data_IF_059927150211
#
_entry.id   IF_059927150211
#
_cell.length_a   1.000
_cell.length_b   1.000
_cell.length_c   1.000
_cell.angle_alpha   90.00
_cell.angle_beta   90.00
_cell.angle_gamma   90.00
#
_symmetry.space_group_name_H-M   'P 1'
#
loop_
_entity.id
_entity.type
_entity.pdbx_description
1 polymer ?
#
# COMPACT_ATOMS: atom_id res chain seq x y z
N UNK A 1 -5.23 -7.32 27.20
CA UNK A 1 -5.03 -6.70 25.95
C UNK A 1 -4.84 -7.51 25.04
N UNK A 2 -4.95 -7.67 23.60
CA UNK A 2 -4.49 -8.30 22.51
C UNK A 2 -3.99 -7.04 21.57
N UNK A 3 -2.37 -7.82 22.02
CA UNK A 3 -1.50 -6.32 21.17
C UNK A 3 -1.93 -6.91 19.25
N UNK A 4 -2.13 -5.82 18.77
CA UNK A 4 -2.24 -5.36 17.18
C UNK A 4 -0.74 -5.12 16.38
N UNK A 5 -0.68 -5.65 14.99
CA UNK A 5 0.36 -5.70 14.13
C UNK A 5 -0.25 -5.05 12.74
N UNK A 6 0.59 -4.68 12.00
CA UNK A 6 0.14 -4.43 10.57
C UNK A 6 1.22 -4.89 10.08
N UNK A 7 1.03 -5.38 8.64
CA UNK A 7 1.70 -5.92 7.84
C UNK A 7 2.23 -5.07 6.50
N UNK A 8 2.80 -4.50 6.40
CA UNK A 8 3.58 -3.58 5.77
C UNK A 8 4.08 -4.04 4.40
N UNK A 9 3.37 -4.14 3.01
CA UNK A 9 3.80 -4.38 1.78
C UNK A 9 3.98 -3.63 0.64
N UNK A 10 3.65 -1.97 0.76
CA UNK A 10 3.71 -1.17 0.09
C UNK A 10 4.51 -0.08 0.66
N UNK A 11 3.82 0.90 0.25
CA UNK A 11 3.73 2.43 1.10
C UNK A 11 4.41 2.37 2.59
N UNK A 12 3.94 1.25 3.36
CA UNK A 12 4.17 0.86 4.76
C UNK A 12 5.21 0.49 5.04
N UNK A 13 6.17 0.05 4.31
CA UNK A 13 7.42 -0.59 4.47
C UNK A 13 8.74 0.13 4.33
N UNK A 14 8.38 1.98 4.53
CA UNK A 14 9.08 3.14 4.53
C UNK A 14 9.11 3.09 5.80
N UNK A 15 9.77 3.57 6.79
CA UNK A 15 9.94 4.03 8.22
C UNK A 15 9.62 5.17 8.25
N UNK A 16 9.79 6.13 7.70
CA UNK A 16 9.35 7.31 7.40
C UNK A 16 7.56 7.83 7.48
N UNK A 17 7.19 7.08 6.56
CA UNK A 17 6.06 6.42 6.53
C UNK A 17 4.98 6.41 7.45
N UNK A 18 5.21 5.12 8.05
CA UNK A 18 5.43 4.62 9.54
C UNK A 18 5.33 5.62 10.62
N UNK A 19 6.30 6.20 10.96
CA UNK A 19 6.61 7.35 11.68
C UNK A 19 5.31 8.78 11.62
N UNK A 20 4.63 8.96 10.93
CA UNK A 20 3.63 9.58 10.18
C UNK A 20 2.52 9.47 11.36
N UNK A 21 2.31 7.56 11.39
CA UNK A 21 1.23 7.15 12.01
C UNK A 21 1.77 6.76 13.54
N UNK A 22 2.64 6.07 13.84
CA UNK A 22 3.00 6.01 15.10
C UNK A 22 3.49 7.51 15.75
N UNK A 23 2.47 8.00 16.56
CA UNK A 23 2.92 9.23 17.31
C UNK A 23 4.68 9.00 18.12
N UNK A 24 5.25 10.17 17.89
CA UNK A 24 6.61 10.90 17.67
C UNK A 24 7.03 10.08 18.91
N UNK A 25 6.72 8.90 19.71
CA UNK A 25 7.50 8.49 20.91
C UNK A 25 7.90 7.29 21.04
N UNK A 26 7.00 6.18 19.77
CA UNK A 26 7.37 4.60 20.13
C UNK A 26 8.44 4.09 19.11
N UNK A 27 8.72 4.12 18.10
CA UNK A 27 9.74 3.68 17.10
C UNK A 27 10.94 3.26 17.79
N UNK A 28 11.12 2.17 19.10
CA UNK A 28 12.19 1.49 19.03
C UNK A 28 11.94 0.47 17.96
N UNK A 29 13.51 -0.12 17.88
CA UNK A 29 13.50 -0.98 17.21
C UNK A 29 13.16 -2.75 17.27
N UNK A 30 12.31 -2.40 18.52
CA UNK A 30 11.62 -3.77 19.40
C UNK A 30 10.38 -3.68 18.17
N UNK A 31 10.13 -2.51 17.59
CA UNK A 31 8.56 -2.73 17.22
C UNK A 31 8.41 -2.82 15.75
N UNK A 32 9.54 -2.80 15.40
CA UNK A 32 9.49 -3.10 13.34
C UNK A 32 10.15 -4.13 13.60
N UNK A 33 9.39 -5.41 12.77
CA UNK A 33 9.89 -6.63 12.24
C UNK A 33 10.06 -6.80 10.67
N UNK A 34 11.26 -7.24 10.07
CA UNK A 34 11.16 -7.36 9.10
C UNK A 34 10.56 -8.84 8.84
N UNK A 35 9.92 -9.42 7.94
CA UNK A 35 9.64 -10.82 8.10
C UNK A 35 8.67 -10.80 6.75
N UNK A 36 8.51 -12.69 6.03
CA UNK A 36 7.66 -12.67 5.14
C UNK A 36 5.76 -13.27 5.45
N UNK A 37 5.25 -12.74 4.67
CA UNK A 37 3.83 -13.42 4.74
C UNK A 37 3.95 -14.34 3.85
N UNK A 38 3.61 -15.71 4.06
CA UNK A 38 3.26 -16.57 3.41
C UNK A 38 2.04 -17.05 2.93
N UNK A 39 1.82 -17.61 1.66
CA UNK A 39 0.78 -17.84 1.09
C UNK A 39 0.22 -16.85 0.45
N UNK A 40 0.73 -15.46 0.31
CA UNK A 40 0.44 -14.50 -0.30
C UNK A 40 1.70 -13.67 -1.54
N UNK A 41 0.84 -13.13 -3.09
CA UNK A 41 1.73 -12.86 -3.81
C UNK A 41 1.15 -11.36 -3.64
N UNK A 42 1.99 -10.11 -4.19
CA UNK A 42 2.28 -8.93 -4.65
C UNK A 42 1.51 -8.79 -6.01
N UNK A 43 0.92 -7.60 -5.82
CA UNK A 43 0.25 -6.98 -7.85
C UNK A 43 -0.47 -5.88 -7.60
N UNK A 44 -0.43 -5.32 -8.59
CA UNK A 44 -0.77 -4.02 -9.15
C UNK A 44 -2.18 -4.13 -9.81
N UNK A 45 -3.16 -4.41 -8.90
CA UNK A 45 -4.45 -4.13 -9.23
C UNK A 45 -5.51 -3.62 -8.31
N UNK A 46 -5.47 -2.81 -7.38
CA UNK A 46 -6.27 -1.86 -6.71
C UNK A 46 -6.17 -0.45 -7.38
N UNK A 47 -6.67 0.40 -7.85
CA UNK A 47 -7.06 1.45 -8.78
C UNK A 47 -8.04 2.25 -8.04
N UNK A 48 -7.89 3.70 -8.23
CA UNK A 48 -8.89 4.64 -7.95
C UNK A 48 -9.37 5.26 -9.33
N UNK A 49 -10.38 5.57 -9.79
CA UNK A 49 -10.61 6.94 -10.67
C UNK A 49 -10.43 8.08 -9.98
N UNK A 50 -9.10 9.10 -11.07
CA UNK A 50 -8.47 10.22 -10.73
C UNK A 50 -9.39 11.26 -10.68
N UNK A 51 -9.98 11.21 -11.68
CA UNK A 51 -11.75 12.15 -12.25
C UNK A 51 -12.47 12.43 -10.79
N UNK A 52 -12.47 11.56 -9.59
CA UNK A 52 -13.78 11.14 -8.71
C UNK A 52 -13.10 12.28 -8.08
N UNK A 53 -14.22 13.07 -6.65
CA UNK A 53 -13.37 14.10 -5.88
C UNK A 53 -14.12 13.38 -4.73
N UNK A 54 -13.40 13.13 -3.97
CA UNK A 54 -13.42 12.61 -2.34
C UNK A 54 -12.97 13.28 -1.44
N UNK A 55 -13.75 13.91 -0.53
CA UNK A 55 -13.31 14.86 0.13
C UNK A 55 -12.12 14.18 1.37
N UNK A 56 -11.27 15.02 1.68
CA UNK A 56 -10.07 14.40 2.65
C UNK A 56 -9.31 13.32 2.05
N UNK A 57 -9.56 12.92 0.69
CA UNK A 57 -8.49 12.02 -0.22
C UNK A 57 -7.49 12.50 -0.89
N UNK A 58 -7.23 12.60 -2.65
CA UNK A 58 -6.44 12.46 -3.28
C UNK A 58 -6.74 12.89 -4.59
N UNK A 59 -6.03 13.03 -5.91
CA UNK A 59 -6.03 13.25 -7.07
C UNK A 59 -4.82 13.20 -8.14
N UNK A 60 -4.59 13.04 -8.72
CA UNK A 60 -3.32 13.52 -9.23
C UNK A 60 -3.54 14.13 -10.54
N UNK A 61 -2.17 15.29 -10.95
CA UNK A 61 -2.27 16.30 -11.84
C UNK A 61 -0.67 15.55 -12.83
N UNK A 62 -0.68 15.43 -13.88
CA UNK A 62 0.15 15.60 -14.87
C UNK A 62 1.51 16.68 -14.57
N UNK A 63 2.30 16.04 -14.28
CA UNK A 63 3.45 16.94 -14.28
C UNK A 63 3.72 17.73 -15.46
N UNK A 64 4.21 17.75 -16.12
CA UNK A 64 4.38 18.31 -17.31
C UNK A 64 2.77 19.04 -18.39
N UNK A 65 1.60 18.88 -17.98
CA UNK A 65 0.96 19.32 -18.26
C UNK A 65 0.02 20.66 -17.25
N UNK A 66 0.02 19.90 -16.04
CA UNK A 66 -0.36 20.66 -15.17
C UNK A 66 -2.12 20.21 -14.97
N UNK A 67 -2.69 19.44 -15.92
CA UNK A 67 -3.94 18.85 -16.11
C UNK A 67 -4.04 17.55 -15.45
N UNK A 68 -5.10 17.43 -14.84
CA UNK A 68 -5.79 15.97 -14.03
C UNK A 68 -6.53 15.32 -15.39
N UNK A 69 -5.62 13.93 -15.89
CA UNK A 69 -5.89 13.19 -16.66
C UNK A 69 -7.14 12.43 -16.13
N UNK A 70 -7.96 11.83 -17.11
CA UNK A 70 -9.12 10.82 -16.56
C UNK A 70 -8.34 9.55 -16.72
N UNK A 71 -7.77 9.07 -15.95
CA UNK A 71 -7.56 7.87 -15.70
C UNK A 71 -7.68 6.91 -14.62
N UNK A 72 -7.10 5.84 -14.23
CA UNK A 72 -7.47 5.06 -13.23
C UNK A 72 -5.71 4.63 -12.93
N UNK A 73 -5.59 5.34 -11.84
CA UNK A 73 -4.36 5.39 -11.04
C UNK A 73 -4.14 4.23 -9.91
N UNK A 74 -3.10 3.29 -10.25
CA UNK A 74 -3.06 1.63 -9.85
C UNK A 74 -2.08 2.10 -8.59
N UNK A 75 -2.44 0.70 -7.91
CA UNK A 75 -2.04 0.70 -6.74
C UNK A 75 -1.78 -0.79 -6.05
N UNK A 76 -0.67 -0.95 -5.12
CA UNK A 76 -0.11 -2.53 -4.98
C UNK A 76 -0.96 -2.96 -3.66
N UNK A 77 -1.19 -4.03 -4.10
CA UNK A 77 -2.41 -5.23 -3.64
C UNK A 77 -1.62 -6.82 -3.10
N UNK A 78 -2.28 -7.41 -2.22
CA UNK A 78 -1.82 -8.72 -2.27
C UNK A 78 -2.80 -9.46 -2.28
N UNK A 79 -2.84 -10.55 -3.20
CA UNK A 79 -3.90 -12.02 -2.95
C UNK A 79 -3.20 -13.46 -2.27
N UNK A 80 -4.18 -14.21 -1.97
CA UNK A 80 -3.46 -15.36 -2.03
C UNK A 80 -3.17 -15.76 -3.16
N UNK A 81 -2.14 -16.54 -2.94
CA UNK A 81 -0.93 -17.89 -3.59
C UNK A 81 -0.68 -18.31 -2.81
N UNK A 82 -0.69 -20.00 -2.47
CA UNK A 82 -0.36 -21.10 -1.67
C UNK A 82 1.68 -21.19 -1.64
N UNK A 83 1.79 -20.64 -3.15
CA UNK A 83 2.64 -21.13 -3.57
C UNK A 83 4.01 -20.04 -3.53
N UNK A 84 3.47 -18.38 -3.07
CA UNK A 84 4.35 -17.98 -2.75
C UNK A 84 4.59 -17.28 -1.10
N UNK A 85 5.13 -16.18 -1.16
CA UNK A 85 5.61 -15.82 -0.41
C UNK A 85 6.31 -14.23 -0.13
N UNK A 86 6.04 -12.90 0.53
CA UNK A 86 6.26 -11.99 -0.16
C UNK A 86 7.24 -11.78 1.57
N UNK A 87 7.95 -10.48 1.28
CA UNK A 87 8.47 -9.68 2.38
C UNK A 87 8.40 -8.34 2.65
N UNK A 88 7.74 -8.17 3.64
CA UNK A 88 7.76 -6.64 3.70
C UNK A 88 7.82 -6.48 5.85
N UNK A 89 6.87 -5.66 6.49
CA UNK A 89 7.11 -5.70 7.59
C UNK A 89 6.48 -5.52 8.47
N UNK A 90 6.47 -6.01 10.13
CA UNK A 90 5.71 -6.11 11.02
C UNK A 90 5.49 -5.20 11.87
N UNK A 91 4.80 -4.52 12.33
CA UNK A 91 5.33 -3.14 12.98
C UNK A 91 3.59 -3.54 14.06
N UNK A 92 4.31 -3.00 15.48
CA UNK A 92 3.08 -3.24 16.35
C UNK A 92 2.30 -1.08 16.19
N UNK A 93 1.26 -1.88 16.80
CA UNK A 93 0.34 -0.42 16.17
C UNK A 93 -0.57 -0.42 17.88
N UNK A 94 -1.24 0.52 18.20
CA UNK A 94 -2.55 1.07 19.06
C UNK A 94 -3.70 0.81 18.15
N UNK A 95 -4.74 0.82 19.33
CA UNK A 95 -6.32 1.02 18.50
C UNK A 95 -6.51 1.75 17.79
N UNK A 96 -5.78 2.92 18.32
CA UNK A 96 -6.29 4.75 17.88
C UNK A 96 -5.69 4.26 16.24
N UNK A 97 -4.36 4.43 15.93
CA UNK A 97 -3.40 4.12 14.76
C UNK A 97 -4.36 3.09 13.88
N UNK A 98 -4.65 2.05 14.59
CA UNK A 98 -5.39 1.01 13.58
C UNK A 98 -6.92 1.25 12.66
N UNK A 99 -7.61 2.25 13.80
CA UNK A 99 -8.93 3.11 13.24
C UNK A 99 -7.91 4.10 12.35
N UNK A 100 -7.10 4.76 12.42
CA UNK A 100 -7.25 5.99 11.67
C UNK A 100 -6.67 4.98 9.80
N UNK A 101 -6.17 4.13 9.88
CA UNK A 101 -5.09 3.71 8.94
C UNK A 101 -6.38 2.81 8.03
N UNK A 102 -7.35 2.87 8.84
CA UNK A 102 -8.84 2.44 7.93
C UNK A 102 -9.63 3.10 7.61
N UNK A 103 -9.66 4.16 7.86
CA UNK A 103 -10.21 5.49 7.61
C UNK A 103 -9.03 5.83 6.22
N UNK A 104 -7.77 6.03 6.19
CA UNK A 104 -7.04 6.07 5.49
C UNK A 104 -7.27 5.50 4.00
N UNK A 105 -6.83 3.90 4.22
CA UNK A 105 -7.06 2.85 3.20
C UNK A 105 -8.39 2.43 2.63
N UNK A 106 -9.20 3.61 2.06
CA UNK A 106 -10.61 3.50 1.38
C UNK A 106 -10.77 2.47 0.62
N UNK A 107 -9.47 2.17 -0.57
CA UNK A 107 -9.78 1.15 -1.38
C UNK A 107 -9.13 -0.13 -1.16
N UNK A 108 -9.02 -0.50 0.34
CA UNK A 108 -8.78 -1.57 0.58
C UNK A 108 -9.65 -2.22 2.62
N UNK A 109 -9.58 -3.47 2.17
CA UNK A 109 -10.13 -3.62 3.78
C UNK A 109 -9.03 -4.45 4.59
N UNK A 110 -9.08 -4.71 5.75
CA UNK A 110 -8.36 -4.89 6.79
C UNK A 110 -8.63 -6.67 7.09
N UNK A 111 -7.94 -7.34 7.15
CA UNK A 111 -7.60 -8.93 6.83
C UNK A 111 -6.74 -9.42 8.05
N UNK A 112 -7.22 -10.27 8.74
CA UNK A 112 -6.85 -11.28 10.07
C UNK A 112 -5.28 -11.98 8.74
N UNK A 113 -3.94 -11.61 9.46
CA UNK A 113 -3.11 -12.18 8.82
C UNK A 113 -1.97 -13.01 9.24
N UNK A 114 -2.29 -13.61 10.83
CA UNK A 114 -1.81 -14.03 11.62
C UNK A 114 -1.44 -15.36 11.34
N UNK A 115 -2.03 -16.31 10.96
CA UNK A 115 -0.91 -17.71 10.37
C UNK A 115 -0.14 -17.62 9.22
N UNK A 116 -0.35 -16.21 8.70
CA UNK A 116 0.78 -16.47 7.80
C UNK A 116 2.03 -15.34 8.05
N UNK A 117 2.35 -15.09 8.96
CA UNK A 117 3.52 -14.21 9.13
C UNK A 117 4.49 -15.40 10.08
N UNK A 118 5.55 -15.08 9.35
CA UNK A 118 6.89 -16.15 9.74
C UNK A 118 7.87 -15.59 10.34
N UNK A 119 7.56 -14.82 11.38
CA UNK A 119 8.58 -14.61 12.56
C UNK A 119 7.18 -14.50 13.93
N UNK A 120 7.94 -15.00 15.35
CA UNK A 120 7.20 -15.11 16.13
C UNK A 120 6.51 -14.08 17.00
N UNK A 121 5.51 -13.53 17.13
CA UNK A 121 4.79 -12.39 17.88
C UNK A 121 3.31 -12.60 18.49
N UNK A 122 3.61 -12.17 19.70
CA UNK A 122 2.15 -12.16 20.19
C UNK A 122 1.00 -11.22 20.14
N UNK A 123 0.30 -11.91 19.28
CA UNK A 123 -1.51 -10.99 18.68
C UNK A 123 -1.81 -11.33 17.53
N UNK A 124 -2.54 -10.12 17.04
CA UNK A 124 -3.12 -10.30 15.83
C UNK A 124 -1.97 -9.63 14.67
N UNK A 125 -1.86 -9.86 13.59
CA UNK A 125 -1.73 -9.04 12.35
C UNK A 125 -2.56 -9.21 11.23
N UNK A 126 -2.53 -7.45 10.84
CA UNK A 126 -3.41 -7.07 10.31
C UNK A 126 -2.81 -7.21 8.80
N UNK A 127 -3.60 -7.15 7.51
CA UNK A 127 -2.88 -6.76 6.15
C UNK A 127 -4.18 -5.92 5.42
N UNK A 128 -3.85 -4.59 5.02
CA UNK A 128 -4.66 -3.95 3.97
C UNK A 128 -4.88 -4.86 2.57
N UNK A 129 -6.16 -5.40 2.27
CA UNK A 129 -6.29 -5.96 0.69
C UNK A 129 -7.20 -5.58 0.35
N UNK A 130 -6.99 -5.56 -1.43
CA UNK A 130 -7.86 -4.35 -2.33
C UNK A 130 -9.42 -4.84 -2.17
N UNK A 131 -10.00 -4.50 -2.15
CA UNK A 131 -11.66 -4.51 -2.08
C UNK A 131 -12.04 -4.23 -3.62
N UNK A 132 -12.94 -5.11 -3.84
CA UNK A 132 -13.27 -6.33 -5.04
C UNK A 132 -13.73 -4.76 -6.16
N UNK A 133 -14.44 -3.47 -5.17
CA UNK A 133 -14.87 -2.53 -6.15
C UNK A 133 -13.64 -1.78 -6.64
N UNK A 134 -12.47 -1.44 -6.19
CA UNK A 134 -11.22 -1.06 -6.41
C UNK A 134 -10.25 -2.13 -7.90
N UNK A 135 -10.87 -3.17 -7.42
CA UNK A 135 -10.01 -4.56 -8.19
C UNK A 135 -10.97 -4.02 -9.28
N UNK A 136 -11.99 -4.02 -9.60
CA UNK A 136 -13.44 -3.79 -10.88
C UNK A 136 -13.12 -2.50 -11.50
N UNK A 137 -12.72 -1.36 -10.89
CA UNK A 137 -11.67 -0.22 -11.13
C UNK A 137 -10.76 -0.37 -11.77
N UNK A 138 -9.64 -1.33 -11.58
CA UNK A 138 -8.83 -1.43 -11.89
C UNK A 138 -8.97 -1.89 -13.15
N UNK A 139 -9.63 -3.50 -13.53
CA UNK A 139 -10.07 -3.84 -14.89
C UNK A 139 -10.79 -3.15 -15.79
N UNK A 140 -11.45 -2.10 -15.61
CA UNK A 140 -12.04 -1.21 -16.23
C UNK A 140 -10.92 -0.72 -16.54
N UNK A 141 -9.83 0.38 -16.19
CA UNK A 141 -9.02 1.12 -16.32
C UNK A 141 -7.93 0.22 -17.75
N UNK A 142 -7.91 -1.12 -17.25
CA UNK A 142 -7.27 -2.02 -18.22
C UNK A 142 -7.60 -2.40 -19.53
N UNK A 143 -9.31 -2.45 -19.81
CA UNK A 143 -10.12 -2.83 -20.57
C UNK A 143 -10.13 -1.18 -21.36
N UNK A 144 -10.19 -0.43 -20.79
CA UNK A 144 -10.07 0.91 -21.36
C UNK A 144 -8.95 2.06 -21.82
N UNK A 145 -7.83 1.23 -21.81
CA UNK A 145 -6.60 1.71 -21.68
C UNK A 145 -6.15 2.71 -21.13
N UNK A 146 -6.62 3.08 -20.00
CA UNK A 146 -6.79 3.82 -19.34
C UNK A 146 -6.15 3.87 -17.55
N UNK A 147 -5.72 2.73 -17.12
CA UNK A 147 -4.75 2.15 -16.19
C UNK A 147 -3.37 2.77 -16.44
N UNK A 148 -2.97 3.84 -15.44
CA UNK A 148 -1.43 3.83 -15.12
C UNK A 148 -0.75 3.69 -13.53
N UNK A 149 0.54 3.19 -13.71
CA UNK A 149 0.82 3.80 -12.21
C UNK A 149 1.75 4.81 -12.30
N UNK A 150 1.30 5.89 -11.32
CA UNK A 150 1.87 6.98 -11.06
C UNK A 150 3.59 6.31 -10.25
N UNK A 151 4.22 6.89 -11.36
CA UNK A 151 5.59 7.11 -10.69
C UNK A 151 6.43 7.82 -9.49
N UNK A 152 5.90 8.48 -8.94
CA UNK A 152 6.20 8.59 -7.70
C UNK A 152 5.69 7.65 -6.73
N UNK A 153 4.59 7.51 -7.01
CA UNK A 153 4.16 6.31 -6.17
C UNK A 153 4.88 4.81 -6.28
N UNK A 154 5.45 4.43 -7.22
CA UNK A 154 6.06 3.35 -7.89
C UNK A 154 7.88 3.57 -7.44
N UNK A 155 8.78 5.01 -7.34
CA UNK A 155 9.58 5.02 -6.84
C UNK A 155 9.62 5.06 -4.92
N UNK A 156 8.44 5.56 -4.60
CA UNK A 156 8.34 5.50 -2.93
C UNK A 156 8.09 3.75 -2.62
N UNK A 157 7.92 3.05 -3.31
CA UNK A 157 8.07 1.89 -2.69
C UNK A 157 9.10 1.25 -2.97
N UNK A 158 9.69 1.47 -4.17
CA UNK A 158 10.76 0.67 -4.24
C UNK A 158 12.24 1.27 -3.74
N UNK A 159 12.14 2.53 -3.37
CA UNK A 159 12.66 3.21 -2.35
C UNK A 159 12.92 2.99 -0.51
N UNK A 160 11.51 2.69 -0.79
CA UNK A 160 11.53 1.65 1.05
C UNK A 160 12.07 0.86 0.87
N UNK A 161 11.65 -0.45 -0.13
CA UNK A 161 12.80 -1.53 -0.60
C UNK A 161 13.94 -1.87 -0.18
N UNK A 162 14.36 -0.63 -0.74
CA UNK A 162 16.27 -0.33 -0.77
C UNK A 162 16.87 0.32 0.01
N UNK A 163 15.72 0.58 1.15
CA UNK A 163 16.59 1.14 2.59
C UNK A 163 16.97 -0.14 3.11
N UNK A 164 16.43 -1.05 2.94
CA UNK A 164 16.47 -2.18 3.39
C UNK A 164 17.53 -3.83 3.03
N UNK A 165 17.56 -2.99 2.27
CA UNK A 165 19.05 -3.45 0.92
C UNK A 165 18.76 -3.82 -0.28
N UNK A 166 19.46 -4.25 -1.40
CA UNK A 166 19.52 -4.39 -2.83
C UNK A 166 18.79 -5.95 -2.67
N UNK A 167 19.07 -6.71 -1.84
CA UNK A 167 18.15 -7.85 -1.92
C UNK A 167 16.87 -8.02 -1.32
N UNK A 168 16.45 -7.05 -0.52
CA UNK A 168 14.81 -6.83 -0.52
C UNK A 168 14.00 -6.29 -1.93
N UNK A 169 15.26 -5.11 -2.76
CA UNK A 169 14.40 -4.52 -3.77
C UNK A 169 14.39 -5.66 -4.44
N UNK A 170 15.79 -6.79 -5.10
CA UNK A 170 15.01 -7.93 -5.70
C UNK A 170 14.24 -8.47 -5.43
N UNK A 171 14.13 -9.21 -4.17
CA UNK A 171 12.59 -9.91 -3.97
C UNK A 171 11.04 -9.23 -4.32
N UNK A 172 11.36 -7.80 -3.66
CA UNK A 172 10.03 -7.08 -4.06
C UNK A 172 9.57 -7.35 -5.58
N UNK A 173 10.55 -7.16 -6.85
CA UNK A 173 10.34 -7.07 -7.88
C UNK A 173 10.10 -8.71 -8.53
N UNK A 174 10.77 -9.74 -7.81
CA UNK A 174 10.80 -10.81 -8.54
C UNK A 174 9.37 -11.59 -8.12
N UNK A 175 8.58 -10.77 -6.81
CA UNK A 175 7.77 -11.06 -5.89
C UNK A 175 6.04 -10.64 -6.32
N UNK A 176 5.96 -9.41 -7.23
CA UNK A 176 5.77 -8.68 -7.69
C UNK A 176 5.00 -8.94 -9.37
N UNK A 177 3.56 -9.53 -9.45
CA UNK A 177 2.74 -8.90 -10.71
C UNK A 177 2.71 -7.26 -10.99
N UNK A 178 3.58 -7.04 -11.83
CA UNK A 178 3.44 -5.65 -12.13
C UNK A 178 2.70 -6.14 -13.71
N UNK A 179 1.22 -5.53 -13.97
CA UNK A 179 0.96 -5.32 -15.09
C UNK A 179 1.54 -4.47 -16.27
N UNK A 180 1.55 -4.51 -17.99
CA UNK A 180 1.95 -3.75 -18.39
C UNK A 180 1.13 -2.59 -18.86
N UNK A 181 1.14 -1.59 -18.20
CA UNK A 181 0.45 -0.16 -18.31
C UNK A 181 1.45 0.73 -18.46
N UNK A 182 0.70 1.91 -18.94
CA UNK A 182 2.08 3.36 -18.74
C UNK A 182 2.08 3.85 -17.36
N UNK A 183 3.04 3.78 -17.07
CA UNK A 183 3.93 4.46 -15.76
C UNK A 183 4.24 6.44 -16.31
N UNK A 184 3.31 7.04 -15.37
CA UNK A 184 2.93 8.71 -15.79
C UNK A 184 3.77 9.09 -14.47
N UNK A 185 3.90 10.29 -14.77
CA UNK A 185 5.13 11.18 -13.93
C UNK A 185 3.86 12.50 -13.88
N UNK A 186 3.29 11.85 -12.51
CA UNK A 186 2.09 12.34 -11.51
C UNK A 186 2.54 12.95 -10.47
N UNK A 187 1.75 14.06 -10.13
CA UNK A 187 1.79 15.09 -8.92
C UNK A 187 0.79 14.47 -8.28
N UNK A 188 0.79 13.79 -6.65
CA UNK A 188 -0.61 13.75 -6.03
C UNK A 188 -0.70 15.18 -5.46
N UNK A 189 -1.69 15.17 -4.98
CA UNK A 189 -2.53 16.62 -4.53
C UNK A 189 -3.66 16.28 -3.59
N UNK A 190 -3.88 16.65 -2.63
CA UNK A 190 -4.53 16.41 -1.50
C UNK A 190 -6.19 17.23 -1.87
N UNK A 191 -7.11 16.30 -1.51
CA UNK A 191 -8.48 17.41 -1.61
C UNK A 191 -8.51 17.42 -0.21
N UNK A 192 -8.95 18.84 -0.22
CA UNK A 192 -9.30 19.30 1.39
C UNK A 192 -10.83 18.55 2.11
N UNK A 193 -10.52 18.34 3.14
CA UNK A 193 -11.61 18.06 4.12
C UNK A 193 -12.54 19.37 4.26
N UNK A 194 -13.74 19.52 3.22
CA UNK A 194 -14.72 20.64 3.36
C UNK A 194 -15.46 20.86 4.64
N UNK A 195 -14.18 20.64 5.99
CA UNK A 195 -15.24 20.91 6.81
C UNK A 195 -14.49 22.10 7.35
N UNK A 196 -15.38 23.23 7.23
CA UNK A 196 -14.89 24.98 7.64
C UNK A 196 -16.19 24.66 8.97
#
# INVERSE_FOLDING_TARGET
MTDHYIFGYGSLVDEQQLERYLDNHEIKEEVIQFCRLRSYKRTWNVAMANSEDLPGYKYYIDKETGERPDVFVTYLNIKKDESSSIFGVLFKVNKDVLEQLDLRERNYERVDVTEFVDVPFKGKAWAYIGLKEAEQRFEYGLKHEKAVIALDYLHLVEEAYLTHGTECLEDYRMTTDTPEIPKRDLKRVKIEDGRS
#
